data_IF_505837084550
#
_entry.id   IF_505837084550
#
_cell.length_a   1.000
_cell.length_b   1.000
_cell.length_c   1.000
_cell.angle_alpha   90.00
_cell.angle_beta   90.00
_cell.angle_gamma   90.00
#
_symmetry.space_group_name_H-M   'P 1'
#
loop_
_entity.id
_entity.type
_entity.pdbx_description
1 polymer ?
#
# COMPACT_ATOMS: atom_id res chain seq x y z
N UNK A 1 -19.90 -2.08 -24.02
CA UNK A 1 -21.38 -1.95 -23.06
C UNK A 1 -20.55 -2.19 -21.54
N UNK A 2 -19.79 -3.71 -21.74
CA UNK A 2 -18.88 -3.72 -21.01
C UNK A 2 -18.29 -2.83 -19.29
N UNK A 3 -17.49 -2.01 -19.88
CA UNK A 3 -16.42 -1.02 -19.77
C UNK A 3 -17.68 0.27 -19.16
N UNK A 4 -18.88 0.36 -20.17
CA UNK A 4 -19.95 1.23 -19.06
C UNK A 4 -20.60 0.66 -18.08
N UNK A 5 -20.89 -0.70 -17.98
CA UNK A 5 -21.70 -1.33 -16.53
C UNK A 5 -20.48 -1.08 -15.61
N UNK A 6 -19.31 -1.38 -15.73
CA UNK A 6 -18.26 -1.08 -14.63
C UNK A 6 -17.91 0.10 -14.18
N UNK A 7 -18.43 1.10 -14.69
CA UNK A 7 -18.03 2.49 -14.99
C UNK A 7 -19.15 3.01 -13.79
N UNK A 8 -20.54 2.62 -14.04
CA UNK A 8 -21.64 3.00 -13.39
C UNK A 8 -21.56 2.35 -12.17
N UNK A 9 -21.17 1.19 -12.35
CA UNK A 9 -21.19 0.05 -10.59
C UNK A 9 -19.91 0.86 -10.16
N UNK A 10 -18.63 1.35 -10.85
CA UNK A 10 -17.73 1.69 -9.75
C UNK A 10 -18.45 2.98 -9.22
N UNK A 11 -19.46 4.32 -9.78
CA UNK A 11 -19.98 5.21 -9.63
C UNK A 11 -20.85 4.90 -8.56
N UNK A 12 -21.77 3.93 -8.32
CA UNK A 12 -22.79 3.99 -7.92
C UNK A 12 -21.74 3.46 -6.49
N UNK A 13 -20.59 2.60 -6.48
CA UNK A 13 -20.10 2.01 -5.17
C UNK A 13 -19.49 3.75 -4.39
N UNK A 14 -19.29 4.44 -5.06
CA UNK A 14 -18.83 5.99 -4.69
C UNK A 14 -19.75 6.66 -3.75
N UNK A 15 -21.26 6.57 -5.03
CA UNK A 15 -22.33 6.77 -4.16
C UNK A 15 -22.57 7.07 -2.99
N UNK A 16 -22.76 5.21 -2.67
CA UNK A 16 -23.30 4.41 -1.86
C UNK A 16 -22.81 5.02 -0.51
N UNK A 17 -21.00 4.75 -0.75
CA UNK A 17 -19.85 4.61 0.17
C UNK A 17 -19.95 6.15 0.62
N UNK A 18 -19.87 7.00 -0.47
CA UNK A 18 -20.35 8.46 0.59
C UNK A 18 -21.51 8.54 1.66
N UNK A 19 -22.75 7.98 1.14
CA UNK A 19 -23.49 8.39 2.10
C UNK A 19 -23.65 7.18 3.45
N UNK A 20 -23.68 6.36 2.94
CA UNK A 20 -23.23 5.41 4.17
C UNK A 20 -22.30 5.92 4.81
N UNK A 21 -21.06 6.41 4.89
CA UNK A 21 -19.80 7.46 5.65
C UNK A 21 -20.92 8.31 6.34
N UNK A 22 -21.69 9.22 5.93
CA UNK A 22 -22.36 10.20 6.12
C UNK A 22 -23.28 9.54 7.70
N UNK A 23 -24.51 8.41 7.44
CA UNK A 23 -24.85 7.76 7.77
C UNK A 23 -24.33 7.62 9.38
N UNK A 24 -23.06 6.56 9.27
CA UNK A 24 -22.19 5.97 9.70
C UNK A 24 -20.44 6.52 10.05
N UNK A 25 -20.71 7.63 10.55
CA UNK A 25 -19.17 8.28 10.35
C UNK A 25 -18.29 7.58 11.33
N UNK A 26 -18.70 7.11 12.19
CA UNK A 26 -17.63 5.66 12.83
C UNK A 26 -16.66 4.97 11.79
N UNK A 27 -17.73 4.91 10.60
CA UNK A 27 -16.61 3.77 10.07
C UNK A 27 -15.78 5.00 8.90
N UNK A 28 -14.38 4.15 8.89
CA UNK A 28 -13.23 5.13 7.51
C UNK A 28 -14.85 4.72 6.40
N UNK A 29 -14.52 5.74 5.46
CA UNK A 29 -14.98 5.66 3.98
C UNK A 29 -14.57 4.35 2.97
N UNK A 30 -12.57 4.03 3.47
CA UNK A 30 -12.17 3.35 2.56
C UNK A 30 -12.75 1.55 3.30
N UNK A 31 -12.93 1.62 4.62
CA UNK A 31 -13.60 0.57 4.78
C UNK A 31 -15.07 -0.15 4.20
N UNK A 32 -15.85 1.24 4.12
CA UNK A 32 -17.37 0.97 3.47
C UNK A 32 -16.75 0.58 2.09
N UNK A 33 -15.94 1.19 1.29
CA UNK A 33 -15.74 1.31 0.22
C UNK A 33 -15.33 -0.45 -0.05
N UNK A 34 -14.00 -1.01 0.49
CA UNK A 34 -13.69 -2.51 0.54
C UNK A 34 -14.96 -3.29 0.82
N UNK A 35 -15.80 -3.26 1.72
CA UNK A 35 -16.93 -4.20 2.42
C UNK A 35 -18.11 -3.89 0.90
N UNK A 36 -18.43 -2.89 0.36
CA UNK A 36 -19.39 -2.78 -0.93
C UNK A 36 -18.64 -3.16 -1.76
N UNK A 37 -17.37 -3.72 -1.81
CA UNK A 37 -16.49 -4.12 -3.22
C UNK A 37 -16.96 -6.01 -2.79
N UNK A 38 -16.58 -6.60 -1.75
CA UNK A 38 -16.33 -7.52 -1.31
C UNK A 38 -18.16 -8.22 -1.74
N UNK A 39 -19.17 -7.33 -1.01
CA UNK A 39 -20.45 -7.57 -1.09
C UNK A 39 -20.95 -7.65 -3.17
N UNK A 40 -20.56 -6.75 -3.58
CA UNK A 40 -20.82 -7.23 -5.17
C UNK A 40 -19.86 -8.05 -5.79
N UNK A 41 -18.34 -8.39 -5.43
CA UNK A 41 -17.88 -9.35 -5.91
C UNK A 41 -18.77 -11.01 -5.75
N UNK A 42 -18.90 -11.03 -4.59
CA UNK A 42 -20.09 -12.45 -3.93
C UNK A 42 -20.95 -12.33 -5.19
N UNK A 43 -21.82 -11.05 -5.62
CA UNK A 43 -23.16 -11.43 -6.91
C UNK A 43 -22.64 -11.55 -7.78
N UNK A 44 -21.54 -10.70 -7.91
CA UNK A 44 -21.20 -10.96 -9.63
C UNK A 44 -19.98 -11.76 -9.86
N UNK A 45 -19.84 -13.31 -9.20
CA UNK A 45 -18.47 -14.02 -9.49
C UNK A 45 -18.03 -14.32 -10.99
N UNK A 46 -18.70 -14.33 -11.84
CA UNK A 46 -18.35 -14.51 -13.26
C UNK A 46 -17.97 -13.39 -13.48
N UNK A 47 -17.54 -12.07 -13.43
CA UNK A 47 -17.13 -11.62 -14.27
C UNK A 47 -15.53 -11.49 -14.41
N UNK A 48 -15.14 -11.53 -15.40
CA UNK A 48 -14.13 -11.67 -15.96
C UNK A 48 -13.24 -10.30 -16.22
N UNK A 49 -13.05 -9.93 -14.63
CA UNK A 49 -12.61 -7.83 -14.85
C UNK A 49 -11.03 -8.24 -14.72
N UNK A 50 -10.65 -8.05 -15.80
CA UNK A 50 -9.38 -8.12 -16.31
C UNK A 50 -8.45 -6.38 -16.41
N UNK A 51 -8.13 -6.11 -15.22
CA UNK A 51 -7.79 -4.89 -14.88
C UNK A 51 -6.58 -4.64 -15.64
N UNK A 52 -5.98 -4.02 -16.68
CA UNK A 52 -4.92 -3.48 -16.88
C UNK A 52 -4.10 -2.98 -16.37
N UNK A 53 -2.81 -4.02 -15.61
CA UNK A 53 -1.92 -3.37 -14.55
C UNK A 53 -1.33 -1.77 -15.02
N UNK A 54 -0.77 -1.74 -16.30
CA UNK A 54 0.04 -0.49 -16.90
C UNK A 54 -0.80 0.51 -17.06
N UNK A 55 -2.27 0.79 -17.54
CA UNK A 55 -3.31 1.93 -17.23
C UNK A 55 -3.86 2.25 -15.84
N UNK A 56 -3.73 0.73 -15.18
CA UNK A 56 -4.10 0.85 -13.24
C UNK A 56 -2.80 2.09 -13.33
N UNK A 57 -1.79 1.44 -13.04
CA UNK A 57 -0.89 2.30 -12.52
C UNK A 57 -0.38 3.61 -13.42
N UNK A 58 -0.62 3.90 -14.49
CA UNK A 58 -0.55 5.37 -15.33
C UNK A 58 -1.69 6.16 -14.95
N UNK A 59 -3.26 5.69 -14.77
CA UNK A 59 -4.14 6.66 -14.44
C UNK A 59 -4.33 6.72 -12.87
N UNK A 60 -4.00 5.81 -12.26
CA UNK A 60 -5.15 5.74 -10.65
C UNK A 60 -3.58 6.17 -9.89
N UNK A 61 -2.62 5.45 -10.08
CA UNK A 61 -1.77 5.08 -8.91
C UNK A 61 -0.88 6.51 -9.18
N UNK A 62 -0.65 6.38 -10.33
CA UNK A 62 0.40 7.53 -10.98
C UNK A 62 -0.24 9.20 -10.12
N UNK A 63 -1.22 9.61 -10.73
CA UNK A 63 -1.18 11.14 -10.22
C UNK A 63 -1.72 10.40 -8.67
N UNK A 64 -2.49 9.59 -7.86
CA UNK A 64 -2.22 9.68 -6.43
C UNK A 64 -0.97 9.69 -6.05
N UNK A 65 0.18 9.49 -6.25
CA UNK A 65 1.20 9.69 -5.68
C UNK A 65 1.70 11.08 -5.69
N UNK A 66 1.79 11.62 -7.08
CA UNK A 66 2.12 12.75 -7.63
C UNK A 66 1.40 13.86 -6.48
N UNK A 67 0.01 13.26 -6.11
CA UNK A 67 -0.60 14.46 -5.11
C UNK A 67 -0.21 14.08 -3.79
N UNK A 68 0.17 12.95 -3.22
CA UNK A 68 0.50 12.60 -2.55
C UNK A 68 1.68 13.32 -2.16
N UNK A 69 2.95 13.57 -2.99
CA UNK A 69 4.25 14.41 -3.20
C UNK A 69 4.17 15.49 -3.09
N UNK A 70 2.88 16.22 -3.51
CA UNK A 70 2.96 17.51 -3.34
C UNK A 70 2.44 18.13 -2.82
N UNK A 71 1.39 17.14 -1.30
CA UNK A 71 1.06 17.65 -0.26
C UNK A 71 1.61 17.32 0.96
N UNK A 72 3.05 17.09 0.79
CA UNK A 72 4.33 16.43 1.36
C UNK A 72 5.04 17.87 1.66
N UNK A 73 5.01 18.35 3.05
CA UNK A 73 6.04 18.90 3.41
C UNK A 73 7.62 18.60 3.62
N UNK A 74 8.36 18.81 2.34
CA UNK A 74 9.68 18.01 2.18
C UNK A 74 10.52 18.82 3.32
N UNK A 75 9.89 20.57 3.65
CA UNK A 75 11.20 20.79 4.84
C UNK A 75 10.92 20.55 5.63
N UNK A 76 9.82 19.71 6.37
CA UNK A 76 9.52 19.26 7.53
C UNK A 76 9.77 17.70 7.56
N UNK A 77 10.09 17.29 6.61
CA UNK A 77 10.35 15.51 6.18
C UNK A 77 11.79 15.53 6.15
N UNK A 78 12.72 16.82 5.59
CA UNK A 78 14.03 16.83 5.97
C UNK A 78 14.90 17.21 7.07
N UNK A 79 14.36 17.84 7.75
CA UNK A 79 14.10 18.41 9.21
C UNK A 79 14.25 16.96 10.44
N UNK A 80 13.09 16.28 9.91
CA UNK A 80 13.21 14.71 10.53
C UNK A 80 13.25 13.43 10.10
N UNK A 81 14.82 13.74 8.97
CA UNK A 81 14.70 12.51 8.26
C UNK A 81 15.27 11.40 8.86
N UNK A 82 16.15 11.89 9.70
CA UNK A 82 17.05 10.65 10.62
C UNK A 82 15.90 9.58 11.37
N UNK A 83 14.98 10.38 11.82
CA UNK A 83 13.15 9.49 12.88
C UNK A 83 12.84 8.75 11.30
N UNK A 84 12.59 9.20 10.49
CA UNK A 84 11.92 8.82 9.38
C UNK A 84 12.64 7.25 8.87
N UNK A 85 14.42 7.31 9.12
CA UNK A 85 15.21 6.48 8.55
C UNK A 85 15.12 5.56 9.33
N UNK A 86 15.46 5.80 10.83
CA UNK A 86 15.23 4.93 11.96
C UNK A 86 13.76 4.02 12.20
N UNK A 87 12.83 5.13 11.41
CA UNK A 87 11.18 4.30 11.48
C UNK A 87 11.11 3.41 10.65
N UNK A 88 11.71 3.53 9.47
CA UNK A 88 11.24 2.88 7.95
C UNK A 88 11.93 1.33 8.40
N UNK A 89 13.01 1.22 8.17
CA UNK A 89 13.72 -0.33 8.57
C UNK A 89 13.47 -1.06 9.80
N UNK A 90 12.99 -0.59 11.08
CA UNK A 90 12.38 -1.35 11.44
C UNK A 90 11.19 -1.96 11.52
N UNK A 91 10.39 -0.99 11.08
CA UNK A 91 9.33 -1.00 10.57
C UNK A 91 8.51 -2.03 9.25
N UNK A 92 9.67 -2.11 8.48
CA UNK A 92 9.71 -2.69 6.98
C UNK A 92 9.93 -4.35 7.48
N UNK A 93 11.12 -4.47 7.91
CA UNK A 93 11.87 -6.00 8.61
C UNK A 93 10.60 -6.59 9.86
N UNK A 94 10.06 -6.01 10.67
CA UNK A 94 9.30 -6.22 11.61
C UNK A 94 7.68 -6.96 10.96
N UNK A 95 7.32 -5.83 9.80
CA UNK A 95 5.91 -6.12 9.12
C UNK A 95 6.01 -7.23 8.11
N UNK A 96 7.30 -7.34 7.14
CA UNK A 96 7.50 -8.73 6.41
C UNK A 96 7.71 -9.80 7.43
N UNK A 97 8.62 -9.77 8.21
CA UNK A 97 9.00 -10.82 9.12
C UNK A 97 7.66 -11.66 9.27
N UNK A 98 6.50 -10.52 10.38
CA UNK A 98 5.40 -10.99 11.04
C UNK A 98 4.59 -11.19 10.15
N UNK A 99 4.09 -10.61 9.31
CA UNK A 99 2.82 -10.42 8.12
C UNK A 99 3.75 -12.22 7.20
N UNK A 100 4.54 -12.01 6.90
CA UNK A 100 5.28 -13.24 6.20
C UNK A 100 5.04 -14.60 6.85
N UNK A 101 5.89 -14.62 8.10
CA UNK A 101 5.93 -15.73 9.49
C UNK A 101 4.68 -16.37 9.65
N UNK A 102 3.20 -15.18 9.44
CA UNK A 102 2.23 -15.60 9.32
C UNK A 102 1.21 -16.37 8.44
N UNK A 103 1.48 -15.60 7.23
CA UNK A 103 1.14 -16.66 5.87
C UNK A 103 1.84 -17.66 5.60
N UNK A 104 3.20 -17.90 5.95
CA UNK A 104 3.45 -19.50 5.78
C UNK A 104 3.10 -20.11 7.27
N UNK A 105 2.90 -19.93 8.66
CA UNK A 105 2.14 -20.46 9.42
C UNK A 105 0.77 -20.82 8.79
N UNK A 106 -0.39 -20.31 7.98
CA UNK A 106 -1.44 -20.37 6.88
C UNK A 106 -1.15 -21.16 5.88
N UNK A 107 0.01 -21.06 4.79
CA UNK A 107 -0.31 -21.89 3.98
C UNK A 107 1.35 -22.53 4.10
N UNK A 108 1.18 -23.59 5.21
CA UNK A 108 2.80 -25.06 4.99
C UNK A 108 3.11 -25.34 3.71
N UNK A 109 2.52 -25.28 2.82
CA UNK A 109 2.55 -25.83 1.43
C UNK A 109 3.40 -24.26 0.36
N UNK A 110 3.37 -23.46 0.82
CA UNK A 110 4.30 -22.19 0.18
C UNK A 110 5.24 -21.93 0.34
N UNK A 111 6.94 -21.83 -0.42
CA UNK A 111 8.02 -21.40 0.62
C UNK A 111 7.94 -20.40 1.23
N UNK A 112 8.66 -19.97 2.30
CA UNK A 112 9.22 -19.30 3.05
C UNK A 112 9.64 -17.66 2.36
N UNK A 113 9.82 -17.87 1.36
CA UNK A 113 10.44 -16.66 0.22
C UNK A 113 9.23 -16.52 -0.39
N UNK A 114 8.27 -16.83 -0.41
CA UNK A 114 7.05 -16.23 -1.42
C UNK A 114 6.22 -15.97 -0.61
N UNK A 115 6.25 -16.67 1.36
CA UNK A 115 5.33 -15.72 2.20
C UNK A 115 5.72 -14.63 2.38
N UNK A 116 7.27 -14.14 2.36
CA UNK A 116 8.06 -13.00 3.05
C UNK A 116 7.88 -11.87 1.80
N UNK A 117 7.59 -12.55 0.55
CA UNK A 117 7.22 -11.44 -0.48
C UNK A 117 5.75 -10.84 -0.01
N UNK A 118 4.66 -11.99 0.17
CA UNK A 118 3.43 -11.27 0.98
C UNK A 118 3.46 -10.40 1.85
N UNK A 119 4.47 -10.73 3.08
CA UNK A 119 4.56 -9.74 4.19
C UNK A 119 5.23 -8.53 3.56
N UNK A 120 6.34 -8.72 2.27
CA UNK A 120 6.79 -7.19 2.57
C UNK A 120 5.41 -6.17 1.67
N UNK A 121 4.50 -6.98 0.80
CA UNK A 121 3.87 -5.99 0.00
C UNK A 121 2.66 -5.63 0.36
N UNK A 122 2.74 -6.30 1.77
CA UNK A 122 1.39 -6.10 3.37
C UNK A 122 2.24 -4.58 3.95
N UNK A 123 3.24 -5.23 3.94
CA UNK A 123 4.18 -3.98 5.40
C UNK A 123 4.02 -2.66 4.98
N UNK A 124 3.93 -2.07 3.86
CA UNK A 124 3.57 -0.53 3.91
C UNK A 124 2.69 0.07 4.69
N UNK A 125 3.10 1.48 4.86
CA UNK A 125 1.98 1.97 5.52
C UNK A 125 1.01 2.83 4.59
N UNK A 126 -0.25 2.57 4.57
CA UNK A 126 -1.09 3.49 3.59
C UNK A 126 -1.40 5.19 4.27
N UNK A 127 -0.94 5.58 3.22
CA UNK A 127 -0.69 7.44 3.56
C UNK A 127 -2.23 7.76 3.16
N UNK A 128 -3.21 7.07 2.51
CA UNK A 128 -4.29 7.61 2.53
C UNK A 128 -5.10 6.98 3.82
N UNK A 129 -5.10 5.89 4.31
CA UNK A 129 -5.63 5.71 5.38
C UNK A 129 -5.54 6.59 6.60
N UNK A 130 -4.20 6.93 6.28
CA UNK A 130 -3.65 7.74 7.49
C UNK A 130 -3.89 9.21 7.34
N UNK A 131 -4.64 9.43 6.13
CA UNK A 131 -5.14 11.11 5.98
C UNK A 131 -6.36 10.92 6.59
N UNK A 132 -7.30 9.92 6.28
CA UNK A 132 -8.53 9.74 6.38
C UNK A 132 -8.63 9.83 7.65
N UNK A 133 -7.97 9.28 8.71
CA UNK A 133 -7.95 9.28 10.01
C UNK A 133 -7.61 10.47 10.70
N UNK A 134 -6.72 11.33 10.13
CA UNK A 134 -6.29 12.70 10.57
C UNK A 134 -7.04 13.92 10.30
N UNK A 135 -8.18 13.09 9.71
CA UNK A 135 -9.29 14.36 9.53
C UNK A 135 -10.36 14.61 10.76
N UNK A 136 -10.29 13.18 11.38
CA UNK A 136 -10.73 12.75 12.74
C UNK A 136 -10.44 13.07 14.34
N UNK A 137 -9.23 13.17 13.49
CA UNK A 137 -8.43 12.77 14.83
C UNK A 137 -7.18 14.03 14.82
N UNK A 138 -6.59 14.81 15.62
CA UNK A 138 -5.80 15.95 15.60
C UNK A 138 -4.70 15.43 16.66
N UNK A 139 -3.88 15.14 15.66
CA UNK A 139 -2.31 14.40 15.48
C UNK A 139 -1.30 16.02 15.95
N UNK A 140 -0.75 15.87 16.70
CA UNK A 140 0.37 16.72 16.78
C UNK A 140 0.92 17.26 15.26
N UNK A 141 1.63 18.21 14.96
CA UNK A 141 2.08 18.74 13.59
C UNK A 141 3.41 17.71 13.53
N UNK A 142 4.19 17.98 14.46
CA UNK A 142 5.64 16.80 14.33
C UNK A 142 5.13 15.17 13.76
N UNK A 143 4.20 14.83 15.10
CA UNK A 143 3.58 13.40 14.36
C UNK A 143 3.36 12.83 12.87
N UNK A 144 2.29 13.93 12.80
CA UNK A 144 1.61 13.99 11.40
C UNK A 144 3.16 13.85 9.99
N UNK A 145 4.02 14.83 10.01
CA UNK A 145 5.04 15.61 9.16
C UNK A 145 6.22 13.64 8.95
N UNK A 146 6.05 13.18 10.51
CA UNK A 146 6.85 12.13 10.42
C UNK A 146 5.99 10.97 9.97
N UNK A 147 5.17 10.82 10.04
CA UNK A 147 4.00 9.75 9.37
C UNK A 147 3.76 9.50 8.20
N UNK A 148 3.52 10.71 7.65
CA UNK A 148 3.96 11.15 6.01
C UNK A 148 5.40 11.07 5.13
N UNK A 149 6.30 11.38 5.85
CA UNK A 149 7.41 11.13 5.43
C UNK A 149 8.08 9.48 5.60
N UNK A 150 7.25 8.82 6.53
CA UNK A 150 7.81 7.84 6.78
C UNK A 150 6.89 6.74 5.11
N UNK A 151 5.61 6.89 5.69
CA UNK A 151 4.85 6.44 4.77
C UNK A 151 5.59 6.61 2.96
N UNK A 152 5.63 8.00 2.72
CA UNK A 152 6.27 8.25 0.99
C UNK A 152 7.65 7.30 1.08
N UNK A 153 8.27 7.19 2.26
CA UNK A 153 9.49 6.14 1.68
C UNK A 153 9.57 4.93 1.91
N UNK A 154 7.90 4.58 3.20
CA UNK A 154 7.85 3.18 3.31
C UNK A 154 7.62 2.19 1.65
N UNK A 155 7.23 2.49 0.79
CA UNK A 155 6.70 2.41 -0.16
C UNK A 155 7.57 1.94 -1.07
N UNK A 156 8.80 2.68 -1.18
CA UNK A 156 9.80 2.46 -1.90
C UNK A 156 10.97 1.29 -1.30
N UNK A 157 10.63 0.99 -0.17
CA UNK A 157 11.11 0.19 0.58
C UNK A 157 10.91 -1.11 0.86
N UNK A 158 9.35 -1.60 0.86
CA UNK A 158 8.51 -2.28 0.43
C UNK A 158 8.89 -2.95 -0.69
N UNK A 159 8.88 -2.65 -1.45
CA UNK A 159 8.95 -2.98 -2.79
C UNK A 159 10.11 -3.77 -2.91
N UNK A 160 11.35 -2.63 -2.42
CA UNK A 160 12.74 -3.70 -2.56
C UNK A 160 12.38 -4.74 -1.46
N UNK A 161 12.15 -5.06 -0.62
CA UNK A 161 12.01 -6.08 0.28
C UNK A 161 11.38 -7.10 -0.68
N UNK A 162 10.06 -6.67 -1.17
CA UNK A 162 8.88 -7.72 -2.15
C UNK A 162 10.12 -8.10 -3.31
N UNK A 163 10.78 -7.42 -3.96
CA UNK A 163 11.79 -7.85 -4.73
C UNK A 163 12.75 -8.68 -4.44
N UNK A 164 13.60 -8.85 -3.56
CA UNK A 164 14.39 -9.30 -2.73
C UNK A 164 13.90 -10.64 -2.27
N UNK A 165 12.48 -10.82 -1.68
CA UNK A 165 11.96 -11.57 -1.31
C UNK A 165 11.18 -12.78 -2.22
N UNK A 166 10.80 -11.87 -3.85
CA UNK A 166 10.84 -12.33 -5.07
C UNK A 166 11.53 -13.28 -5.45
N UNK A 167 12.99 -12.55 -5.84
CA UNK A 167 14.35 -13.20 -6.28
C UNK A 167 14.39 -14.05 -5.65
N UNK A 168 14.60 -14.20 -4.27
CA UNK A 168 14.97 -15.42 -3.13
C UNK A 168 13.87 -16.33 -3.65
N UNK A 169 12.50 -16.15 -4.14
CA UNK A 169 11.51 -17.33 -4.24
C UNK A 169 12.09 -17.97 -5.81
N UNK A 170 12.38 -17.37 -6.27
CA UNK A 170 12.50 -17.86 -8.01
C UNK A 170 14.29 -18.17 -8.21
N UNK A 171 14.76 -17.95 -7.32
CA UNK A 171 16.42 -18.21 -8.13
C UNK A 171 17.05 -19.21 -6.93
N UNK A 172 15.87 -19.36 -5.53
CA UNK A 172 16.99 -19.95 -4.43
C UNK A 172 17.29 -19.47 -3.84
N UNK A 173 18.08 -18.19 -4.57
CA UNK A 173 19.33 -17.60 -3.69
C UNK A 173 19.23 -16.42 -2.70
N UNK A 174 19.30 -16.11 -1.99
CA UNK A 174 19.72 -14.77 -1.18
C UNK A 174 20.61 -13.60 -1.44
N UNK A 175 20.35 -12.97 -2.62
CA UNK A 175 21.57 -12.23 -3.16
C UNK A 175 21.10 -10.60 -2.60
N UNK A 176 22.33 -10.24 -1.17
CA UNK A 176 22.43 -8.80 -0.66
C UNK A 176 23.02 -7.73 -1.40
N UNK A 177 24.09 -8.14 -2.42
CA UNK A 177 24.62 -7.36 -3.77
C UNK A 177 23.49 -6.92 -4.94
N UNK A 178 22.17 -7.88 -5.29
CA UNK A 178 21.35 -7.44 -5.71
C UNK A 178 19.82 -6.53 -5.19
N UNK A 179 19.69 -7.04 -4.06
CA UNK A 179 19.04 -6.01 -2.84
C UNK A 179 19.54 -4.95 -2.91
N UNK A 180 20.97 -4.47 -2.90
CA UNK A 180 21.45 -3.13 -2.38
C UNK A 180 21.59 -2.52 -3.48
N UNK A 181 21.75 -3.09 -4.74
CA UNK A 181 21.40 -2.33 -5.99
C UNK A 181 20.09 -1.92 -6.58
N UNK A 182 19.29 -2.76 -6.63
CA UNK A 182 18.05 -2.51 -6.37
C UNK A 182 17.29 -1.45 -5.53
N UNK A 183 17.66 -1.16 -4.35
CA UNK A 183 17.70 0.05 -4.18
C UNK A 183 17.92 1.26 -3.84
N UNK A 184 19.24 1.11 -4.25
CA UNK A 184 20.36 2.51 -5.03
C UNK A 184 19.25 2.94 -6.38
N UNK A 185 18.79 1.46 -7.45
CA UNK A 185 18.23 2.24 -8.58
C UNK A 185 16.70 2.69 -8.59
N UNK A 186 16.03 2.07 -7.10
CA UNK A 186 14.73 2.74 -7.13
C UNK A 186 14.94 4.02 -6.48
N UNK A 187 15.78 4.37 -5.61
CA UNK A 187 15.74 5.98 -4.76
C UNK A 187 16.36 6.50 -6.05
N UNK A 188 17.38 6.34 -7.00
CA UNK A 188 18.08 7.72 -7.82
C UNK A 188 17.03 7.31 -8.95
N UNK A 189 16.81 6.45 -9.81
CA UNK A 189 15.33 6.26 -10.66
C UNK A 189 14.52 5.91 -10.43
N UNK A 190 13.53 6.63 -9.97
CA UNK A 190 11.99 6.83 -9.28
C UNK A 190 11.51 8.16 -9.43
#
# INVERSE_FOLDING_TARGET
MELLIYLILFLLVLIVSSTTNKLLPFLPLPLVQILLGIVIGLFLPNTDFHLNTELFLALVIGPLLFRESEEADITAILKHWRIIVYLIFPVIFISTLSLGGLAHLLWFSLPLAACLAVGAALGPTDLVAFASLSERFSFPKRVSNILKGEGLLNDASGLVAFQVALTAWTTGAFSLGQASSSLIFSILGG
#
